data_IF_516269003221
#
_entry.id   IF_516269003221
#
_cell.length_a   1.000
_cell.length_b   1.000
_cell.length_c   1.000
_cell.angle_alpha   90.00
_cell.angle_beta   90.00
_cell.angle_gamma   90.00
#
_symmetry.space_group_name_H-M   'P 1'
#
loop_
_entity.id
_entity.type
_entity.pdbx_description
1 polymer ?
#
# COMPACT_ATOMS: atom_id res chain seq x y z
N UNK A 1 -22.81 6.82 13.51
CA UNK A 1 -22.69 6.75 13.73
C UNK A 1 -21.72 6.45 13.57
N UNK A 2 -21.35 6.26 13.45
CA UNK A 2 -21.20 6.53 13.69
C UNK A 2 -21.05 5.20 13.51
N UNK A 3 -20.44 4.29 13.30
CA UNK A 3 -20.12 4.14 13.40
C UNK A 3 -20.08 3.17 12.70
N UNK A 4 -21.16 2.92 11.65
CA UNK A 4 -20.36 2.86 11.76
C UNK A 4 -19.10 2.18 12.41
N UNK A 5 -19.52 2.85 13.40
CA UNK A 5 -18.76 2.85 14.05
C UNK A 5 -17.06 2.22 14.44
N UNK A 6 -16.79 1.52 14.83
CA UNK A 6 -15.83 0.78 14.89
C UNK A 6 -14.93 1.03 13.94
N UNK A 7 -15.01 0.01 12.90
CA UNK A 7 -14.84 0.64 11.26
C UNK A 7 -14.66 1.56 11.09
N UNK A 8 -15.51 2.88 11.31
CA UNK A 8 -15.36 4.05 11.05
C UNK A 8 -14.17 4.73 11.45
N UNK A 9 -14.41 4.31 12.73
CA UNK A 9 -13.58 4.83 13.78
C UNK A 9 -12.31 5.00 13.73
N UNK A 10 -11.93 3.44 13.33
CA UNK A 10 -10.91 3.09 12.97
C UNK A 10 -9.91 4.00 11.06
N UNK A 11 -10.66 3.43 10.29
CA UNK A 11 -10.63 4.08 9.11
C UNK A 11 -10.31 5.84 9.09
N UNK A 12 -11.32 6.69 10.17
CA UNK A 12 -11.13 7.90 10.40
C UNK A 12 -9.82 7.98 11.33
N UNK A 13 -9.19 7.65 12.31
CA UNK A 13 -7.78 7.61 12.94
C UNK A 13 -6.81 7.36 11.60
N UNK A 14 -6.60 6.20 10.98
CA UNK A 14 -5.78 6.12 10.31
C UNK A 14 -5.87 7.17 9.35
N UNK A 15 -6.99 7.65 8.71
CA UNK A 15 -7.12 8.50 7.39
C UNK A 15 -6.71 9.91 7.91
N UNK A 16 -7.02 10.59 9.36
CA UNK A 16 -6.36 11.39 9.96
C UNK A 16 -4.90 11.59 9.90
N UNK A 17 -4.01 10.88 10.12
CA UNK A 17 -2.91 10.58 10.17
C UNK A 17 -2.22 10.40 8.56
N UNK A 18 -3.08 9.89 8.27
CA UNK A 18 -2.66 9.56 6.98
C UNK A 18 -2.78 11.09 5.75
N UNK A 19 -3.65 11.19 6.22
CA UNK A 19 -4.16 13.12 5.68
C UNK A 19 -2.87 13.96 5.92
N UNK A 20 -2.43 13.78 7.05
CA UNK A 20 -1.62 15.14 7.65
C UNK A 20 -0.29 14.45 7.11
N UNK A 21 0.06 12.93 6.86
CA UNK A 21 1.06 12.58 5.81
C UNK A 21 1.58 13.03 5.05
N UNK A 22 0.48 12.74 4.29
CA UNK A 22 -0.09 13.45 3.13
C UNK A 22 0.25 14.52 2.63
N UNK A 23 -0.32 15.53 2.72
CA UNK A 23 0.07 16.80 3.51
C UNK A 23 1.27 16.87 3.08
N UNK A 24 2.26 16.41 4.56
CA UNK A 24 3.63 17.02 4.04
C UNK A 24 4.37 16.28 3.41
N UNK A 25 3.93 14.86 2.73
CA UNK A 25 4.80 14.75 1.25
C UNK A 25 4.35 15.79 0.27
N UNK A 26 3.51 16.27 -0.11
CA UNK A 26 2.73 16.92 -0.97
C UNK A 26 3.85 18.30 -1.21
N UNK A 27 3.99 18.43 0.28
CA UNK A 27 4.87 19.86 0.03
C UNK A 27 6.13 19.67 0.01
N UNK A 28 6.81 18.54 -0.02
CA UNK A 28 8.51 18.28 0.25
C UNK A 28 8.26 17.50 -1.11
N UNK A 29 7.11 17.51 -1.83
CA UNK A 29 6.92 16.79 -3.34
C UNK A 29 7.42 17.97 -4.10
N UNK A 30 6.52 18.93 -3.57
CA UNK A 30 6.70 20.36 -4.74
C UNK A 30 8.01 20.66 -5.09
N UNK A 31 8.91 20.60 -3.69
CA UNK A 31 10.02 20.82 -3.60
C UNK A 31 10.93 20.06 -4.68
N UNK A 32 10.84 19.04 -4.50
CA UNK A 32 11.09 17.98 -5.36
C UNK A 32 11.35 18.21 -6.60
N UNK A 33 9.93 18.03 -7.11
CA UNK A 33 9.53 18.17 -8.67
C UNK A 33 9.77 19.53 -9.18
N UNK A 34 10.69 20.10 -8.30
CA UNK A 34 11.39 21.13 -9.11
C UNK A 34 12.88 20.64 -10.05
N UNK A 35 12.98 19.40 -9.35
CA UNK A 35 14.05 18.61 -10.07
C UNK A 35 13.94 17.88 -10.62
N UNK A 36 13.80 17.74 -12.64
CA UNK A 36 13.35 16.50 -12.98
C UNK A 36 14.47 15.46 -12.67
N UNK A 37 15.10 14.56 -12.48
CA UNK A 37 15.94 14.00 -12.00
C UNK A 37 15.27 13.32 -10.30
N UNK A 38 14.86 14.37 -9.67
CA UNK A 38 14.95 13.96 -8.45
C UNK A 38 13.50 13.67 -8.43
N UNK A 39 12.74 14.21 -9.57
CA UNK A 39 11.14 13.86 -9.29
C UNK A 39 10.95 12.78 -9.91
N UNK A 40 11.40 11.74 -10.89
CA UNK A 40 11.63 10.71 -11.33
C UNK A 40 11.74 9.89 -10.23
N UNK A 41 12.79 9.90 -9.36
CA UNK A 41 13.59 8.93 -8.18
C UNK A 41 12.44 8.85 -7.06
N UNK A 42 11.72 10.21 -6.67
CA UNK A 42 10.80 10.35 -5.18
C UNK A 42 9.39 9.77 -6.01
N UNK A 43 9.07 9.80 -7.33
CA UNK A 43 7.73 9.47 -8.00
C UNK A 43 7.93 7.64 -7.70
N UNK A 44 9.23 7.04 -8.20
CA UNK A 44 9.31 5.81 -8.86
C UNK A 44 9.26 5.39 -6.90
N UNK A 45 10.64 5.44 -6.46
CA UNK A 45 10.51 5.15 -4.88
C UNK A 45 9.68 5.09 -4.02
N UNK A 46 9.04 6.41 -3.68
CA UNK A 46 7.83 6.49 -3.02
C UNK A 46 6.41 6.08 -3.40
N UNK A 47 6.36 5.60 -4.51
CA UNK A 47 5.18 4.61 -4.38
C UNK A 47 5.85 3.47 -4.19
N UNK A 48 6.96 2.86 -4.76
CA UNK A 48 7.17 1.43 -3.83
C UNK A 48 7.30 0.86 -2.98
N UNK A 49 7.31 2.24 -2.12
CA UNK A 49 7.43 1.67 -0.95
C UNK A 49 6.42 2.04 -0.42
N UNK A 50 5.14 2.57 -0.47
CA UNK A 50 3.88 2.93 -0.29
C UNK A 50 3.44 1.39 -0.09
N UNK A 51 3.47 1.22 -1.45
CA UNK A 51 2.43 -0.17 -2.33
C UNK A 51 3.28 -1.43 -0.78
N UNK A 52 4.44 -1.36 -1.15
CA UNK A 52 4.80 -2.43 0.37
C UNK A 52 4.27 -2.54 1.33
N UNK A 53 4.70 -1.16 2.32
CA UNK A 53 4.19 -0.74 3.37
C UNK A 53 2.64 -1.64 3.34
N UNK A 54 1.44 -0.69 2.39
CA UNK A 54 0.24 -1.39 2.93
C UNK A 54 0.28 -2.53 2.49
N UNK A 55 0.87 -3.33 1.90
CA UNK A 55 0.85 -5.10 1.48
C UNK A 55 1.17 -5.44 2.84
N UNK A 56 2.44 -4.78 3.30
CA UNK A 56 3.02 -5.73 4.65
C UNK A 56 1.92 -5.84 5.63
N UNK A 57 1.34 -4.37 5.77
CA UNK A 57 0.51 -4.34 7.06
C UNK A 57 -1.02 -5.43 6.56
N UNK A 58 -1.57 -5.21 5.38
CA UNK A 58 -2.74 -6.28 5.03
C UNK A 58 -2.22 -7.27 5.72
N UNK A 59 -1.09 -7.72 5.38
CA UNK A 59 -0.91 -9.59 5.53
C UNK A 59 -0.86 -9.49 6.96
N UNK A 60 -0.42 -8.42 7.67
CA UNK A 60 -0.06 -8.49 9.00
C UNK A 60 -1.23 -8.73 9.62
N UNK A 61 -2.15 -7.62 9.25
CA UNK A 61 -3.41 -7.65 9.59
C UNK A 61 -4.32 -9.13 9.71
N UNK A 62 -4.09 -9.16 8.24
CA UNK A 62 -4.67 -10.71 8.42
C UNK A 62 -4.25 -12.32 8.56
N UNK A 63 -3.43 -11.92 9.75
CA UNK A 63 -2.02 -12.90 10.58
C UNK A 63 -2.28 -14.40 9.45
N UNK A 64 -1.79 -13.90 8.10
CA UNK A 64 -1.61 -15.08 7.43
C UNK A 64 -0.01 -14.60 7.00
N UNK A 65 1.09 -15.61 7.05
CA UNK A 65 2.11 -15.91 6.74
C UNK A 65 2.56 -15.38 5.32
N UNK A 66 3.67 -15.25 4.49
CA UNK A 66 4.24 -14.58 2.98
C UNK A 66 4.11 -16.20 2.30
N UNK A 67 3.95 -17.54 3.15
CA UNK A 67 4.19 -18.59 2.46
C UNK A 67 2.14 -19.30 2.15
N UNK A 68 1.67 -18.56 3.32
CA UNK A 68 -0.01 -18.63 3.26
C UNK A 68 -0.38 -18.21 2.12
N UNK A 69 -0.31 -16.87 2.23
CA UNK A 69 -0.85 -15.96 0.94
C UNK A 69 -0.06 -16.17 -0.84
N UNK A 70 1.08 -16.73 -0.63
CA UNK A 70 1.81 -17.32 -1.88
C UNK A 70 0.60 -18.36 -1.90
N UNK A 71 0.59 -19.58 -1.70
CA UNK A 71 -0.43 -20.60 -1.87
C UNK A 71 -1.69 -19.89 -2.27
N UNK A 72 -2.91 -19.32 -1.86
CA UNK A 72 -3.56 -18.81 -2.49
C UNK A 72 -3.56 -18.01 -4.14
N UNK A 73 -2.53 -17.48 -4.25
CA UNK A 73 -1.82 -16.93 -5.34
C UNK A 73 -1.44 -17.67 -6.17
N UNK A 74 -0.89 -18.66 -5.96
CA UNK A 74 -0.07 -20.01 -6.96
C UNK A 74 1.11 -19.21 -7.34
N UNK A 75 1.87 -19.30 -6.37
CA UNK A 75 2.74 -18.38 -6.71
C UNK A 75 4.11 -19.33 -5.53
N UNK A 76 5.05 -18.56 -5.41
CA UNK A 76 6.61 -19.17 -4.40
C UNK A 76 6.27 -18.29 -3.56
N UNK A 77 6.50 -18.62 -2.46
CA UNK A 77 7.03 -17.17 -1.57
C UNK A 77 8.38 -16.30 -1.90
N UNK A 78 9.10 -16.87 -2.59
CA UNK A 78 10.58 -15.86 -2.83
C UNK A 78 9.66 -14.94 -3.92
N UNK A 79 8.72 -15.39 -4.43
CA UNK A 79 8.02 -14.75 -5.58
C UNK A 79 7.34 -13.47 -4.75
N UNK A 80 6.38 -14.10 -3.82
CA UNK A 80 5.27 -13.60 -2.89
C UNK A 80 6.22 -12.12 -2.00
N UNK A 81 7.50 -12.59 -1.86
CA UNK A 81 8.31 -11.70 -0.95
C UNK A 81 8.90 -10.51 -1.64
N UNK A 82 9.10 -10.51 -3.18
CA UNK A 82 9.04 -9.70 -4.07
C UNK A 82 7.84 -9.07 -4.39
N UNK A 83 6.94 -9.60 -4.23
CA UNK A 83 5.61 -8.68 -4.20
C UNK A 83 5.21 -8.04 -3.17
N UNK A 84 5.42 -8.37 -1.98
CA UNK A 84 5.13 -7.45 -0.93
C UNK A 84 6.39 -6.63 -1.08
N UNK A 85 7.39 -6.02 -1.39
CA UNK A 85 8.11 -5.35 -1.75
C UNK A 85 7.67 -4.32 -2.45
N UNK A 86 6.51 -4.99 -3.31
CA UNK A 86 6.26 -3.57 -4.34
C UNK A 86 6.95 -3.77 -5.89
N UNK A 87 7.52 -4.90 -5.84
CA UNK A 87 8.59 -5.15 -7.03
C UNK A 87 8.07 -5.36 -8.49
N UNK A 88 8.01 -5.33 -9.34
CA UNK A 88 7.25 -5.22 -10.64
C UNK A 88 6.18 -5.97 -10.14
N UNK A 89 5.09 -5.53 -9.56
CA UNK A 89 3.61 -5.71 -8.96
C UNK A 89 2.51 -5.18 -10.37
N UNK A 90 1.85 -5.92 -10.77
CA UNK A 90 0.73 -5.74 -11.54
C UNK A 90 -0.46 -5.32 -11.03
N UNK A 91 -1.62 -4.50 -11.26
CA UNK A 91 -2.77 -4.17 -10.81
C UNK A 91 -3.78 -5.31 -10.37
N UNK A 92 -3.24 -6.66 -11.03
CA UNK A 92 -4.09 -7.76 -11.22
C UNK A 92 -3.00 -8.17 -9.90
N UNK A 93 -2.28 -8.82 -10.20
CA UNK A 93 -1.30 -9.03 -9.00
C UNK A 93 -1.72 -8.15 -7.21
N UNK A 94 -1.64 -7.13 -7.21
CA UNK A 94 -1.87 -6.51 -6.25
C UNK A 94 -3.94 -6.92 -6.26
N UNK A 95 -4.63 -6.91 -6.61
CA UNK A 95 -5.77 -7.06 -6.37
C UNK A 95 -5.91 -8.65 -5.67
N UNK A 96 -5.21 -9.18 -6.36
CA UNK A 96 -5.38 -10.70 -5.87
C UNK A 96 -4.48 -10.81 -4.18
N UNK A 97 -3.61 -10.26 -3.88
CA UNK A 97 -3.32 -10.22 -3.14
C UNK A 97 -4.28 -9.52 -1.74
N UNK A 98 -4.11 -8.30 -1.94
CA UNK A 98 -5.71 -8.00 -1.63
C UNK A 98 -7.10 -8.78 -0.87
N UNK A 99 -7.54 -9.53 -2.29
CA UNK A 99 -8.56 -10.01 -2.05
C UNK A 99 -7.66 -11.62 -0.96
N UNK A 100 -6.70 -12.21 -1.10
CA UNK A 100 -6.00 -13.30 -0.08
C UNK A 100 -6.12 -12.94 1.78
N UNK A 101 -5.86 -11.36 1.67
CA UNK A 101 -5.78 -10.48 2.96
C UNK A 101 -7.37 -10.52 3.54
N UNK A 102 -8.58 -10.62 2.62
CA UNK A 102 -9.78 -10.21 2.93
C UNK A 102 -9.76 -8.67 2.59
N UNK A 103 -9.48 -8.31 1.93
CA UNK A 103 -9.78 -6.68 1.47
C UNK A 103 -9.85 -6.68 0.21
N UNK A 104 -9.62 -5.46 -0.16
CA UNK A 104 -10.20 -4.54 -1.80
C UNK A 104 -9.60 -3.71 -1.85
N UNK A 105 -8.93 -3.34 -2.94
CA UNK A 105 -7.86 -2.37 -3.72
C UNK A 105 -8.72 -1.15 -4.07
N UNK A 106 -8.18 0.02 -3.55
CA UNK A 106 -9.20 1.15 -4.10
C UNK A 106 -7.86 2.18 -4.22
N UNK A 107 -7.91 2.96 -5.79
CA UNK A 107 -7.14 3.46 -6.20
C UNK A 107 -7.64 5.35 -6.28
N UNK A 108 -6.64 6.20 -5.78
CA UNK A 108 -7.19 6.99 -6.21
C UNK A 108 -6.20 8.27 -6.06
N UNK A 109 -6.29 8.97 -7.58
CA UNK A 109 -5.74 10.40 -8.00
C UNK A 109 -5.92 11.34 -7.45
N UNK A 110 -4.61 12.12 -6.96
CA UNK A 110 -4.99 13.13 -6.07
C UNK A 110 -3.95 13.95 -6.69
#
# INVERSE_FOLDING_TARGET
>A
MKKKSTIGEDVKNITGNFDRLYAERQENRKKLLANPKARQVYNETDITIQVAKVLGKARQQSRLTQTEIARKLHTTQSSLARIEKGQNITLNTLAAFAAACGKAVRIQLV
#
